data_IF_275958472445
#
_entry.id   IF_275958472445
#
_cell.length_a   1.000
_cell.length_b   1.000
_cell.length_c   1.000
_cell.angle_alpha   90.00
_cell.angle_beta   90.00
_cell.angle_gamma   90.00
#
_symmetry.space_group_name_H-M   'P 1'
#
loop_
_entity.id
_entity.type
_entity.pdbx_description
1 polymer ?
#
# COMPACT_ATOMS: atom_id res chain seq x y z
N UNK A 1 -5.69 18.83 13.73
CA UNK A 1 -6.45 17.14 13.63
C UNK A 1 -5.54 16.53 12.42
N UNK A 2 -5.33 15.01 12.96
CA UNK A 2 -4.22 13.97 11.80
C UNK A 2 -5.79 13.50 10.86
N UNK A 3 -4.65 13.79 9.65
CA UNK A 3 -6.14 13.02 8.50
C UNK A 3 -5.48 12.32 8.16
N UNK A 4 -6.44 10.87 8.10
CA UNK A 4 -5.97 9.48 7.95
C UNK A 4 -5.70 8.73 6.26
N UNK A 5 -5.31 8.46 5.93
CA UNK A 5 -4.84 7.46 4.67
C UNK A 5 -4.92 6.27 4.75
N UNK A 6 -5.95 5.64 3.88
CA UNK A 6 -6.01 4.54 4.15
C UNK A 6 -5.09 3.93 3.21
N UNK A 7 -4.53 2.29 3.28
CA UNK A 7 -3.60 1.65 2.40
C UNK A 7 -3.90 0.10 2.55
N UNK A 8 -3.82 -0.45 1.42
CA UNK A 8 -3.52 -1.76 1.63
C UNK A 8 -2.40 -2.43 0.94
N UNK A 9 -1.61 -3.26 1.63
CA UNK A 9 -0.37 -3.75 1.01
C UNK A 9 -0.22 -5.44 0.98
N UNK A 10 -0.72 -5.64 0.16
CA UNK A 10 -0.38 -7.58 -0.12
C UNK A 10 1.16 -7.73 0.09
N UNK A 11 1.40 -9.03 0.95
CA UNK A 11 2.91 -9.21 1.44
C UNK A 11 2.90 -10.36 1.46
N UNK A 12 4.15 -10.72 2.20
CA UNK A 12 4.60 -11.82 2.36
C UNK A 12 5.38 -12.25 3.36
N UNK A 13 6.17 -12.88 4.11
CA UNK A 13 7.03 -13.41 5.16
C UNK A 13 7.92 -13.69 4.53
N UNK A 14 9.23 -12.70 4.98
CA UNK A 14 10.41 -12.98 4.30
C UNK A 14 10.99 -12.14 3.08
N UNK A 15 9.77 -11.15 3.16
CA UNK A 15 10.05 -10.41 1.71
C UNK A 15 10.59 -9.07 1.94
N UNK A 16 12.30 -8.98 1.44
CA UNK A 16 12.60 -7.66 1.50
C UNK A 16 12.32 -6.88 0.67
N UNK A 17 11.46 -6.76 -0.49
CA UNK A 17 10.78 -5.66 -1.46
C UNK A 17 9.93 -5.32 -0.73
N UNK A 18 9.24 -6.32 0.24
CA UNK A 18 7.58 -6.02 1.19
C UNK A 18 8.21 -5.08 1.69
N UNK A 19 9.23 -5.12 2.79
CA UNK A 19 9.74 -4.68 4.21
C UNK A 19 10.07 -3.05 3.40
N UNK A 20 10.68 -3.12 2.13
CA UNK A 20 11.06 -1.45 1.62
C UNK A 20 9.96 -0.97 1.07
N UNK A 21 9.17 -1.32 0.34
CA UNK A 21 8.17 -0.57 -0.19
C UNK A 21 7.76 0.13 1.16
N UNK A 22 7.40 -0.95 1.91
CA UNK A 22 6.42 -0.35 3.34
C UNK A 22 7.06 0.67 4.31
N UNK A 23 8.27 0.60 3.98
CA UNK A 23 9.34 1.79 4.63
C UNK A 23 9.00 2.99 4.37
N UNK A 24 9.73 2.96 2.16
CA UNK A 24 9.59 4.37 1.59
C UNK A 24 8.14 4.63 1.75
N UNK A 25 6.91 4.34 1.73
CA UNK A 25 5.54 4.43 2.16
C UNK A 25 5.41 5.02 3.07
N UNK A 26 6.10 4.75 4.21
CA UNK A 26 5.80 5.80 5.48
C UNK A 26 6.87 6.82 5.46
N UNK A 27 7.63 6.69 4.69
CA UNK A 27 8.68 8.22 4.73
C UNK A 27 7.91 8.84 3.70
N UNK A 28 7.08 9.08 3.05
CA UNK A 28 6.11 9.96 2.08
C UNK A 28 5.39 10.46 3.35
N UNK A 29 4.43 10.37 4.25
CA UNK A 29 3.92 10.92 5.02
C UNK A 29 4.60 12.41 5.31
N UNK A 30 3.54 13.20 5.13
CA UNK A 30 3.52 14.70 5.52
C UNK A 30 3.07 15.29 7.10
N UNK A 31 3.32 16.02 7.80
CA UNK A 31 2.73 16.65 8.82
C UNK A 31 1.00 16.80 8.75
N UNK A 32 0.71 16.40 9.77
CA UNK A 32 -1.14 16.03 9.99
C UNK A 32 -1.36 15.30 8.88
N UNK A 33 -0.80 14.28 8.60
CA UNK A 33 -1.33 12.69 7.64
C UNK A 33 -0.71 11.60 8.70
N UNK A 34 -1.59 10.69 8.75
CA UNK A 34 -1.27 9.37 9.06
C UNK A 34 -1.65 8.15 7.62
N UNK A 35 -0.99 7.54 7.59
CA UNK A 35 -0.99 6.63 6.65
C UNK A 35 -1.03 5.33 7.12
N UNK A 36 -2.60 4.82 7.04
CA UNK A 36 -3.19 3.40 8.00
C UNK A 36 -2.85 2.63 6.87
N UNK A 37 -1.90 1.49 7.25
CA UNK A 37 -1.60 0.64 6.19
C UNK A 37 -1.73 -0.82 6.83
N UNK A 38 -2.70 -1.30 6.07
CA UNK A 38 -3.20 -2.55 6.14
C UNK A 38 -2.24 -3.57 5.42
N UNK A 39 -1.62 -4.51 6.51
CA UNK A 39 -0.86 -5.32 5.44
C UNK A 39 -1.26 -6.86 5.98
N UNK A 40 -1.55 -7.57 4.88
CA UNK A 40 -2.24 -8.40 4.20
C UNK A 40 -0.84 -10.05 3.90
N UNK A 41 -1.12 -11.19 4.62
CA UNK A 41 -0.17 -12.08 3.92
C UNK A 41 -0.71 -12.45 3.03
N UNK A 42 -0.34 -12.64 1.78
CA UNK A 42 -1.11 -13.27 0.80
C UNK A 42 -0.96 -14.75 0.60
N UNK A 43 -0.15 -15.47 1.58
CA UNK A 43 0.17 -16.99 1.84
C UNK A 43 -1.43 -17.21 2.88
N UNK A 44 -1.92 -16.17 3.75
CA UNK A 44 -2.83 -16.80 4.37
C UNK A 44 -3.99 -16.90 3.78
N UNK A 45 -4.28 -17.02 1.88
CA UNK A 45 -5.62 -17.07 1.24
C UNK A 45 -5.15 -17.54 -0.08
N UNK A 46 -5.08 -19.11 -0.21
CA UNK A 46 -4.94 -19.03 -1.96
C UNK A 46 -5.58 -18.60 -2.06
N UNK A 47 -6.50 -17.80 -2.56
CA UNK A 47 -7.63 -16.74 -3.54
C UNK A 47 -6.39 -15.76 -3.78
N UNK A 48 -5.34 -15.18 -2.77
CA UNK A 48 -4.92 -14.24 -2.73
C UNK A 48 -3.71 -14.56 -3.76
N UNK A 49 -2.84 -15.67 -3.44
CA UNK A 49 -1.59 -16.42 -3.84
C UNK A 49 -2.14 -16.70 -5.31
N UNK A 50 -2.97 -17.21 -5.75
CA UNK A 50 -3.32 -17.10 -7.02
C UNK A 50 -3.01 -15.68 -7.86
N UNK A 51 -3.87 -14.85 -7.15
CA UNK A 51 -3.90 -13.09 -7.66
C UNK A 51 -2.67 -12.88 -8.19
N UNK A 52 -1.71 -12.95 -6.50
CA UNK A 52 -0.93 -12.01 -6.24
C UNK A 52 0.70 -12.59 -6.32
N UNK A 53 0.59 -13.89 -6.04
CA UNK A 53 1.98 -14.23 -5.63
C UNK A 53 3.18 -14.13 -6.52
N UNK A 54 3.59 -13.70 -7.58
CA UNK A 54 4.43 -13.30 -8.42
C UNK A 54 4.69 -11.77 -8.62
N UNK A 55 3.66 -11.01 -7.87
CA UNK A 55 3.33 -9.68 -7.78
C UNK A 55 3.98 -9.18 -6.33
N UNK A 56 3.96 -9.50 -5.31
CA UNK A 56 3.79 -9.14 -4.12
C UNK A 56 5.31 -7.96 -4.25
N UNK A 57 5.84 -6.95 -3.34
CA UNK A 57 4.73 -6.39 -2.58
C UNK A 57 3.70 -5.75 -3.67
N UNK A 58 2.60 -5.58 -3.51
CA UNK A 58 1.01 -5.58 -4.01
C UNK A 58 0.69 -4.14 -3.39
N UNK A 59 0.33 -2.68 -3.21
CA UNK A 59 0.19 -1.71 -3.40
C UNK A 59 -1.42 -1.35 -3.55
N UNK A 60 -2.26 -1.08 -2.87
CA UNK A 60 -3.90 -0.41 -3.35
C UNK A 60 -3.70 0.67 -1.90
N UNK A 61 -4.68 2.00 -2.76
CA UNK A 61 -5.38 2.58 -1.89
C UNK A 61 -6.46 2.33 -1.34
N UNK A 62 -7.41 1.29 -2.39
CA UNK A 62 -8.74 1.18 -2.28
C UNK A 62 -8.33 -0.18 -3.01
N UNK A 63 -8.78 -1.36 -1.93
CA UNK A 63 -8.50 -2.80 -2.91
C UNK A 63 -9.74 -2.84 -3.71
N UNK A 64 -10.72 -2.01 -3.99
CA UNK A 64 -11.74 -1.93 -5.18
C UNK A 64 -11.57 -1.35 -6.31
N UNK A 65 -10.28 -1.09 -5.74
CA UNK A 65 -9.16 -0.20 -7.17
C UNK A 65 -8.61 -0.45 -8.14
N UNK A 66 -8.02 -0.35 -8.86
CA UNK A 66 -7.07 -0.98 -9.55
C UNK A 66 -5.83 -0.32 -8.44
N UNK A 67 -4.59 -1.20 -8.63
CA UNK A 67 -3.47 -0.99 -7.70
C UNK A 67 -2.59 -0.23 -8.08
N UNK A 68 -1.73 0.95 -6.94
CA UNK A 68 -1.11 1.52 -7.46
C UNK A 68 0.24 1.57 -7.83
N UNK A 69 1.17 0.28 -7.91
CA UNK A 69 2.11 -0.01 -8.12
C UNK A 69 2.52 -1.74 -7.18
N UNK A 70 2.95 -1.96 -7.56
CA UNK A 70 4.14 -3.47 -7.45
C UNK A 70 5.20 -3.58 -7.49
N UNK A 71 6.02 -4.23 -6.55
CA UNK A 71 7.80 -4.69 -6.67
C UNK A 71 8.20 -3.40 -6.12
N UNK A 72 7.91 -2.40 -6.41
CA UNK A 72 8.40 -0.94 -5.79
C UNK A 72 7.53 -0.14 -5.69
N UNK A 73 8.03 0.61 -4.67
CA UNK A 73 6.95 1.70 -4.48
C UNK A 73 6.97 3.09 -5.79
N UNK A 74 5.66 3.47 -6.39
CA UNK A 74 5.52 4.58 -6.98
C UNK A 74 5.11 5.30 -6.31
N UNK A 75 6.29 6.59 -5.74
CA UNK A 75 5.78 7.42 -5.06
C UNK A 75 4.50 8.15 -5.52
N UNK A 76 4.81 8.78 -6.74
CA UNK A 76 3.93 9.42 -7.55
C UNK A 76 2.42 9.30 -7.23
N UNK A 77 2.27 7.88 -7.64
CA UNK A 77 0.95 7.16 -7.50
C UNK A 77 0.71 7.25 -5.66
N UNK A 78 1.25 6.96 -5.13
CA UNK A 78 1.07 6.57 -3.26
C UNK A 78 0.48 8.37 -3.23
N UNK A 79 1.28 8.97 -3.66
CA UNK A 79 1.10 10.82 -2.93
C UNK A 79 0.02 11.44 -4.32
N UNK A 80 -0.27 10.97 -4.96
CA UNK A 80 -1.88 11.33 -5.70
C UNK A 80 -2.57 10.72 -4.93
N UNK A 81 -3.12 9.59 -4.53
CA UNK A 81 -3.70 8.61 -3.78
C UNK A 81 -4.53 9.82 -2.46
N UNK A 82 -3.24 10.07 -1.97
CA UNK A 82 -3.40 10.69 -0.28
C UNK A 82 -3.91 11.94 -0.88
N UNK A 83 -3.49 12.49 -1.55
CA UNK A 83 -4.28 13.98 -1.91
C UNK A 83 -5.63 13.72 -2.02
N UNK A 84 -5.55 12.77 -2.66
CA UNK A 84 -7.37 12.38 -3.64
C UNK A 84 -8.01 12.35 -2.31
N UNK A 85 -7.54 11.30 -1.13
CA UNK A 85 -8.03 11.45 -0.26
C UNK A 85 -8.64 12.34 0.87
N UNK A 86 -7.60 13.97 0.61
CA UNK A 86 -7.72 14.85 1.26
C UNK A 86 -8.81 15.41 0.91
N UNK A 87 -8.95 15.53 -0.59
CA UNK A 87 -10.04 16.65 -1.55
C UNK A 87 -11.62 15.74 -1.35
N UNK A 88 -11.41 14.39 -1.19
CA UNK A 88 -13.05 14.17 -0.80
C UNK A 88 -13.78 14.21 0.40
N UNK A 89 -12.20 14.65 1.68
CA UNK A 89 -12.54 14.60 2.91
C UNK A 89 -13.34 16.03 3.23
#
# INVERSE_FOLDING_TARGET
MMRVVPFTLYSRSWCHLCDDLHAALLALQRPGERFEVAVLDVDADPALVERFDELVPVLFGDPARPELCHYFLDAAAARAWADACAAAA
#
